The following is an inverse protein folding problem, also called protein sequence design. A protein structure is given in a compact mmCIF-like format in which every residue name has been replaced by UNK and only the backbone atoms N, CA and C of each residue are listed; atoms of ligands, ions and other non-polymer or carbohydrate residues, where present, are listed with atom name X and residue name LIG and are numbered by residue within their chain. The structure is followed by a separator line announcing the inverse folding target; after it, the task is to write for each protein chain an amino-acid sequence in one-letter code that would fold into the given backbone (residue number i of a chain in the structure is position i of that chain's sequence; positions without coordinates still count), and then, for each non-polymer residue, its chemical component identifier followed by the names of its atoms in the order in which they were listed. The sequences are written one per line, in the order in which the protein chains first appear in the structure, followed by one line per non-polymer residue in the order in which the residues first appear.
data_IF_571436916925
#
_entry.id   IF_571436916925
#
_cell.length_a   1.000
_cell.length_b   1.000
_cell.length_c   1.000
_cell.angle_alpha   90.00
_cell.angle_beta   90.00
_cell.angle_gamma   90.00
#
_symmetry.space_group_name_H-M   'P 1'
#
loop_
_entity.id
_entity.type
_entity.pdbx_description
1 polymer ?
#
# COMPACT_ATOMS: atom_id res chain seq x y z
N UNK A 1 -14.07 5.41 0.43
CA UNK A 1 -12.91 4.64 0.01
C UNK A 1 -12.91 5.04 -1.87
N UNK A 2 -11.92 4.93 -1.99
CA UNK A 2 -11.27 5.25 -3.59
C UNK A 2 -12.15 4.24 -4.68
N UNK A 3 -12.50 5.11 -5.59
CA UNK A 3 -13.54 4.47 -7.41
C UNK A 3 -12.28 4.10 -7.92
N UNK A 4 -12.82 3.14 -9.20
CA UNK A 4 -12.07 3.63 -10.32
C UNK A 4 -12.02 5.38 -10.61
N UNK A 5 -10.59 4.99 -11.34
CA UNK A 5 -10.01 6.31 -11.25
C UNK A 5 -9.41 7.87 -10.71
N UNK A 6 -9.61 7.26 -8.86
CA UNK A 6 -9.18 7.63 -8.00
C UNK A 6 -7.28 7.61 -7.89
N UNK A 7 -7.13 6.53 -8.68
CA UNK A 7 -5.25 6.50 -8.35
C UNK A 7 -4.60 6.37 -10.18
N UNK A 8 -3.97 7.14 -10.06
CA UNK A 8 -3.10 7.37 -11.73
C UNK A 8 -1.59 7.09 -11.37
N UNK A 9 -1.70 6.27 -12.72
CA UNK A 9 0.41 6.50 -12.92
C UNK A 9 0.56 7.74 -12.91
N UNK A 10 1.81 7.69 -11.97
CA UNK A 10 2.95 8.80 -11.75
C UNK A 10 2.16 9.30 -10.31
N UNK A 11 1.70 9.43 -10.24
CA UNK A 11 0.42 9.72 -9.19
C UNK A 11 1.57 9.54 -7.62
N UNK A 12 2.07 10.46 -6.85
CA UNK A 12 2.45 10.54 -5.34
C UNK A 12 1.67 10.36 -4.75
N UNK A 13 1.30 9.12 -4.17
CA UNK A 13 0.56 8.56 -3.12
C UNK A 13 0.97 8.41 -1.82
N UNK A 14 0.18 8.30 -0.37
CA UNK A 14 0.84 7.88 0.77
C UNK A 14 0.58 6.63 1.20
N UNK A 15 1.42 6.46 1.63
CA UNK A 15 1.18 4.70 2.65
C UNK A 15 1.33 4.93 3.89
N UNK A 16 0.49 4.30 4.46
CA UNK A 16 1.10 4.23 6.48
C UNK A 16 1.52 2.66 6.76
N UNK A 17 2.04 2.91 7.82
CA UNK A 17 2.32 1.88 8.51
C UNK A 17 3.12 1.86 9.50
N UNK A 18 3.32 0.80 10.50
CA UNK A 18 4.42 0.15 11.53
C UNK A 18 5.59 -0.76 11.35
N UNK A 19 5.69 -0.81 10.25
CA UNK A 19 6.40 -1.87 9.67
C UNK A 19 7.89 -1.41 10.16
N UNK A 20 8.74 -2.61 9.39
CA UNK A 20 10.43 -2.43 10.04
C UNK A 20 10.76 -1.27 9.63
N UNK A 21 11.58 -0.48 10.09
CA UNK A 21 12.73 1.19 9.58
C UNK A 21 13.90 0.77 9.31
N UNK A 22 14.22 -0.56 9.67
CA UNK A 22 16.03 -0.97 9.51
C UNK A 22 15.71 -2.34 9.24
N UNK A 23 17.21 -2.14 8.64
CA UNK A 23 17.06 -3.99 8.62
C UNK A 23 17.99 -4.34 10.01
N UNK A 24 17.19 -5.55 11.04
CA UNK A 24 17.19 -5.99 11.85
C UNK A 24 16.34 -7.00 11.39
N UNK A 25 17.59 -8.46 12.24
CA UNK A 25 17.47 -9.94 11.83
C UNK A 25 16.03 -10.67 11.81
N UNK A 26 15.35 -9.94 12.23
CA UNK A 26 13.48 -10.39 12.48
C UNK A 26 12.77 -9.13 12.17
N UNK A 27 12.13 -8.96 11.13
CA UNK A 27 11.61 -7.54 11.03
C UNK A 27 10.30 -6.92 12.43
N UNK A 28 10.31 -8.34 13.02
CA UNK A 28 9.12 -8.01 13.94
C UNK A 28 9.86 -7.19 15.64
N UNK A 29 11.25 -7.15 15.40
CA UNK A 29 12.25 -6.18 16.40
C UNK A 29 12.06 -5.14 16.17
N UNK A 30 12.09 -4.97 14.73
CA UNK A 30 12.59 -3.33 14.77
C UNK A 30 10.98 -2.38 13.71
N UNK A 31 9.85 -2.99 13.74
CA UNK A 31 9.08 -2.41 13.62
C UNK A 31 9.05 -0.84 14.57
N UNK A 32 8.20 0.00 13.97
CA UNK A 32 7.83 1.11 14.53
C UNK A 32 7.21 1.65 15.57
N UNK A 33 7.16 2.09 16.54
CA UNK A 33 6.22 2.22 17.60
C UNK A 33 5.41 3.81 17.41
N UNK A 34 5.28 3.94 16.46
CA UNK A 34 4.98 5.35 15.89
C UNK A 34 4.40 5.25 14.44
N UNK A 35 3.34 5.38 14.52
CA UNK A 35 2.63 5.75 12.69
C UNK A 35 3.48 6.12 11.86
N UNK A 36 4.31 5.85 11.18
CA UNK A 36 5.04 6.02 9.62
C UNK A 36 4.22 6.43 8.92
N UNK A 37 4.49 7.20 7.52
CA UNK A 37 4.04 7.53 6.45
C UNK A 37 5.14 7.63 5.47
N UNK A 38 5.42 6.89 4.33
CA UNK A 38 5.67 7.59 2.94
C UNK A 38 4.75 7.91 1.87
N UNK A 39 5.75 8.75 0.81
CA UNK A 39 5.25 9.01 -0.32
C UNK A 39 6.34 7.98 -1.40
N UNK A 40 5.04 7.30 -1.99
CA UNK A 40 5.03 6.12 -3.25
C UNK A 40 4.60 6.94 -4.59
N UNK A 41 5.69 6.26 -5.81
CA UNK A 41 5.02 6.58 -6.65
C UNK A 41 4.14 5.68 -7.59
N UNK A 42 3.40 5.68 -7.80
CA UNK A 42 2.31 4.72 -8.43
C UNK A 42 3.06 4.07 -10.18
N UNK A 43 3.16 2.95 -10.10
CA UNK A 43 3.72 2.35 -11.56
C UNK A 43 2.94 2.22 -12.90
N UNK A 44 1.89 1.30 -12.04
CA UNK A 44 1.07 1.06 -12.79
C UNK A 44 -0.37 -0.14 -12.11
N UNK A 45 -0.82 -0.96 -12.55
CA UNK A 45 -1.06 -1.99 -11.97
C UNK A 45 -0.95 -3.30 -12.30
N UNK A 46 -0.63 -4.22 -11.53
CA UNK A 46 0.45 -5.36 -11.57
C UNK A 46 -0.73 -6.59 -10.40
N UNK A 47 -0.15 -7.70 -10.24
CA UNK A 47 -0.59 -8.29 -9.18
C UNK A 47 -0.19 -8.53 -7.73
N UNK A 48 -0.79 -8.79 -6.83
CA UNK A 48 -0.39 -8.40 -5.48
C UNK A 48 0.21 -9.99 -4.96
N UNK A 49 0.56 -10.59 -3.46
CA UNK A 49 1.36 -11.84 -3.64
C UNK A 49 0.75 -12.93 -3.81
N UNK A 50 -0.77 -13.05 -4.31
CA UNK A 50 -1.27 -13.85 -4.59
C UNK A 50 -2.05 -13.94 -6.07
N UNK A 51 -1.54 -12.94 -6.42
CA UNK A 51 -2.23 -12.56 -7.97
C UNK A 51 -3.62 -11.89 -8.21
N UNK A 52 -4.05 -11.25 -7.16
CA UNK A 52 -4.82 -10.64 -7.28
C UNK A 52 -4.77 -9.11 -7.37
N UNK A 53 -5.71 -8.41 -7.98
CA UNK A 53 -5.40 -7.10 -8.70
C UNK A 53 -4.61 -5.87 -7.57
N UNK A 54 -3.52 -4.84 -8.07
CA UNK A 54 -2.90 -4.93 -7.26
C UNK A 54 -2.31 -3.42 -7.78
N UNK A 55 -2.43 -2.39 -6.95
CA UNK A 55 -1.52 -1.18 -7.88
C UNK A 55 0.15 -1.03 -7.29
N UNK A 56 0.38 -1.22 -8.38
CA UNK A 56 1.82 -1.02 -8.06
C UNK A 56 2.93 0.30 -7.88
N UNK A 57 3.66 0.45 -7.23
CA UNK A 57 4.08 2.02 -6.86
C UNK A 57 5.83 1.80 -6.52
N UNK A 58 6.67 2.28 -7.14
CA UNK A 58 8.07 2.93 -6.80
C UNK A 58 8.49 3.33 -5.37
N UNK A 59 9.60 3.22 -4.54
CA UNK A 59 9.89 4.29 -3.78
C UNK A 59 10.20 5.41 -3.88
N UNK A 60 9.67 6.20 -3.57
CA UNK A 60 9.60 7.56 -2.93
C UNK A 60 10.73 8.29 -2.29
N UNK A 61 10.27 8.89 -0.61
CA UNK A 61 10.84 8.99 0.11
C UNK A 61 11.13 7.73 1.20
N UNK A 62 10.04 7.18 1.14
CA UNK A 62 10.27 5.27 2.07
C UNK A 62 9.54 4.01 0.66
N UNK A 63 9.29 3.43 1.42
CA UNK A 63 8.63 2.69 1.35
C UNK A 63 8.43 1.17 2.18
N UNK A 64 7.70 0.62 1.95
CA UNK A 64 6.93 -0.25 3.38
C UNK A 64 7.50 -1.51 3.24
N UNK A 65 7.31 -1.95 4.29
CA UNK A 65 8.24 -3.34 5.01
C UNK A 65 7.86 -4.40 5.54
N UNK A 66 8.55 -5.34 6.10
CA UNK A 66 7.74 -6.27 7.13
C UNK A 66 6.58 -5.66 7.95
N UNK A 67 6.04 -5.96 8.25
CA UNK A 67 4.64 -5.26 9.46
C UNK A 67 4.04 -4.29 8.53
N UNK A 68 3.77 -3.80 7.76
CA UNK A 68 3.50 -3.13 6.89
C UNK A 68 1.63 -3.32 6.20
N UNK A 69 1.84 -5.30 6.04
CA UNK A 69 0.51 -5.59 5.23
C UNK A 69 -0.42 -5.52 6.57
N UNK A 70 -1.55 -4.93 4.85
CA UNK A 70 -2.72 -4.40 5.64
C UNK A 70 -3.00 -3.24 6.20
N UNK A 71 -1.91 -2.29 5.93
CA UNK A 71 -1.77 -0.88 6.03
C UNK A 71 -2.57 -0.13 4.78
N UNK A 72 -2.70 1.03 4.96
CA UNK A 72 -3.49 1.76 3.54
C UNK A 72 -2.79 2.66 2.79
N UNK A 73 -3.21 2.42 1.51
CA UNK A 73 -2.28 3.47 0.15
C UNK A 73 -3.18 4.34 -0.06
N UNK A 74 -3.45 5.90 0.17
CA UNK A 74 -4.36 6.81 0.31
C UNK A 74 -3.93 7.55 -0.79
N UNK A 75 -5.08 7.94 -1.57
CA UNK A 75 -4.85 9.00 -2.73
C UNK A 75 -5.74 9.75 -2.56
N UNK A 76 -5.27 11.53 -2.00
CA UNK A 76 -6.52 12.52 -2.02
C UNK A 76 -7.41 12.42 -1.28
N UNK A 77 -6.95 11.85 0.18
CA UNK A 77 -8.01 11.36 0.83
C UNK A 77 -8.53 10.42 1.22
N UNK A 78 -8.33 9.66 -0.02
CA UNK A 78 -9.30 8.24 0.10
C UNK A 78 -8.34 7.17 -0.21
N UNK A 79 -8.71 5.96 0.47
CA UNK A 79 -8.06 4.45 0.55
C UNK A 79 -8.31 4.04 -1.03
N UNK A 80 -7.13 3.65 -1.64
CA UNK A 80 -7.23 3.29 -2.77
C UNK A 80 -6.42 1.73 -3.11
N UNK A 81 -5.53 1.36 -1.52
CA UNK A 81 -5.16 0.11 -1.89
C UNK A 81 -5.02 -0.32 -0.29
N UNK A 82 -4.21 -1.43 -0.07
CA UNK A 82 -3.80 -2.47 1.16
C UNK A 82 -2.85 -3.05 0.74
N UNK A 83 -2.02 -2.81 1.70
CA UNK A 83 -0.79 -3.32 1.48
C UNK A 83 -0.45 -5.15 1.20
N UNK A 84 0.11 -5.06 0.63
CA UNK A 84 0.47 -7.10 -0.06
C UNK A 84 1.38 -7.75 0.28
N UNK A 85 2.84 -6.83 -0.72
CA UNK A 85 4.18 -7.08 -0.86
C UNK A 85 5.20 -6.01 -0.77
N UNK A 86 6.28 -5.96 -0.91
CA UNK A 86 7.21 -4.90 -1.30
C UNK A 86 8.38 -5.72 -1.45
N UNK A 87 9.46 -5.33 -2.06
CA UNK A 87 10.82 -6.03 -2.18
C UNK A 87 11.69 -5.15 -0.90
N UNK A 88 10.97 -4.44 -0.24
CA UNK A 88 11.79 -3.64 1.43
C UNK A 88 12.53 -2.82 0.31
N UNK A 89 12.48 -2.64 -0.90
CA UNK A 89 14.02 -1.68 -1.27
C UNK A 89 13.31 -0.58 -2.22
N UNK A 90 12.44 -0.61 -3.61
CA UNK A 90 11.94 -0.18 -4.72
C UNK A 90 10.99 -0.42 -5.08
N UNK A 91 10.44 -1.53 -4.80
CA UNK A 91 8.50 -1.74 -5.35
C UNK A 91 8.45 -2.25 -4.26
N UNK A 92 6.57 -2.25 -4.64
CA UNK A 92 5.57 -2.28 -3.24
C UNK A 92 4.34 -2.51 -4.40
N UNK A 93 3.48 -3.75 -3.90
CA UNK A 93 2.06 -3.68 -4.17
C UNK A 93 1.18 -3.60 -3.25
N UNK A 94 0.10 -2.90 -3.55
CA UNK A 94 -1.11 -2.98 -3.18
C UNK A 94 -2.42 -3.35 -3.58
N UNK A 95 -3.07 -4.37 -2.83
CA UNK A 95 -4.37 -4.77 -3.22
C UNK A 95 -5.07 -3.85 -4.00
N UNK A 96 -6.11 -3.61 -4.98
CA UNK A 96 -6.42 -2.09 -5.22
C UNK A 96 -8.03 -2.53 -5.19
N UNK A 97 -7.99 -1.62 -4.03
CA UNK A 97 -9.28 -1.25 -3.28
C UNK A 97 -10.44 -0.99 -4.36
N UNK A 98 -10.25 -0.14 -5.21
CA UNK A 98 -11.13 0.35 -6.55
C UNK A 98 -11.94 -0.97 -7.29
N UNK A 99 -11.07 -1.88 -7.33
CA UNK A 99 -11.73 -2.93 -7.95
C UNK A 99 -12.56 -3.74 -7.19
N UNK A 100 -12.59 -3.97 -6.22
CA UNK A 100 -13.12 -4.53 -4.78
C UNK A 100 -14.35 -3.80 -4.62
N UNK A 101 -14.41 -2.58 -4.79
CA UNK A 101 -15.17 -1.75 -4.67
C UNK A 101 -17.04 -2.13 -4.07
N UNK A 102 -17.11 -2.70 -5.05
CA UNK A 102 -18.85 -3.30 -4.50
C UNK A 102 -19.14 -4.29 -3.64
N UNK A 103 -18.16 -5.37 -3.70
CA UNK A 103 -18.05 -6.51 -2.83
C UNK A 103 -17.81 -5.65 -1.05
N UNK A 104 -16.87 -4.63 -0.86
CA UNK A 104 -16.99 -3.89 0.23
C UNK A 104 -18.09 -3.43 0.51
N UNK A 105 -18.73 -2.68 -0.35
CA UNK A 105 -19.73 -1.99 -0.10
C UNK A 105 -21.12 -2.98 0.15
N UNK A 106 -21.27 -4.17 -0.60
CA UNK A 106 -22.18 -4.91 -0.15
C UNK A 106 -22.01 -5.54 1.50
N UNK A 107 -20.77 -5.61 1.64
CA UNK A 107 -20.49 -6.47 3.42
C UNK A 107 -20.38 -5.21 4.29
N UNK A 108 -19.86 -3.94 4.27
CA UNK A 108 -19.53 -2.77 5.18
C UNK A 108 -20.08 -1.51 5.22
N UNK A 109 -21.37 -1.63 3.76
CA UNK A 109 -22.13 -0.18 3.34
C UNK A 109 -20.92 1.11 3.34
N UNK A 110 -20.46 1.28 2.97
CA UNK A 110 -18.79 2.76 2.58
C UNK A 110 -18.96 2.17 2.03
#
# INVERSE_FOLDING_TARGET
LGQPGSVRVGQSVQVYGWGATSQCGSEANCQSRYLKVANVTVTGACGDAYGGSAICARRGNGITAGGDSGGPMMANGVQVGVASTSDRQTTTAYTNVTAYRSWIQSIAGV
#
